data_IF_488064299559
#
_entry.id   IF_488064299559
#
_cell.length_a   1.000
_cell.length_b   1.000
_cell.length_c   1.000
_cell.angle_alpha   90.00
_cell.angle_beta   90.00
_cell.angle_gamma   90.00
#
_symmetry.space_group_name_H-M   'P 1'
#
loop_
_entity.id
_entity.type
_entity.pdbx_description
1 polymer ?
#
# COMPACT_ATOMS: atom_id res chain seq x y z
N UNK A 1 -4.38 -17.87 22.76
CA UNK A 1 -5.41 -17.83 21.60
C UNK A 1 -4.95 -17.03 20.71
N UNK A 2 -5.27 -17.23 19.46
CA UNK A 2 -5.03 -16.90 17.82
C UNK A 2 -5.94 -15.64 17.52
N UNK A 3 -5.52 -14.27 17.24
CA UNK A 3 -5.78 -13.57 17.66
C UNK A 3 -6.88 -13.12 16.08
N UNK A 4 -8.06 -13.29 15.71
CA UNK A 4 -8.69 -12.72 14.72
C UNK A 4 -8.35 -11.52 13.56
N UNK A 5 -7.71 -10.38 14.39
CA UNK A 5 -7.34 -9.35 14.04
C UNK A 5 -5.64 -9.31 13.88
N UNK A 6 -5.11 -8.65 12.54
CA UNK A 6 -3.76 -8.99 12.78
C UNK A 6 -3.53 -7.72 11.94
N UNK A 7 -3.14 -6.45 13.75
CA UNK A 7 -2.63 -4.90 13.27
C UNK A 7 -1.49 -5.01 12.33
N UNK A 8 -1.14 -3.91 11.62
CA UNK A 8 0.05 -3.31 10.92
C UNK A 8 0.55 -3.08 12.54
N UNK A 9 2.01 -2.96 12.54
CA UNK A 9 2.89 -2.53 13.28
C UNK A 9 2.77 -1.25 13.62
N UNK A 10 2.20 -0.31 12.51
CA UNK A 10 1.75 1.21 12.59
C UNK A 10 0.93 1.46 13.66
N UNK A 11 0.07 0.29 13.00
CA UNK A 11 -0.97 0.81 14.05
C UNK A 11 -1.07 0.23 15.34
N UNK A 12 -0.37 -0.99 15.94
CA UNK A 12 -0.11 -1.39 17.29
C UNK A 12 0.65 -0.27 18.04
N UNK A 13 1.57 0.17 17.37
CA UNK A 13 2.82 1.05 17.88
C UNK A 13 2.25 2.40 18.35
N UNK A 14 1.09 2.73 17.97
CA UNK A 14 0.74 3.85 18.16
C UNK A 14 -0.73 3.53 18.96
N UNK A 15 -0.95 2.42 18.88
CA UNK A 15 -1.96 1.97 20.57
C UNK A 15 -1.34 1.79 21.60
N UNK A 16 -0.17 1.56 21.32
CA UNK A 16 0.66 0.93 22.65
C UNK A 16 1.55 2.36 22.94
N UNK A 17 1.41 3.98 22.10
CA UNK A 17 2.30 4.65 22.07
C UNK A 17 2.09 5.87 21.69
N UNK A 18 0.88 6.84 21.63
CA UNK A 18 0.66 7.47 20.55
C UNK A 18 1.37 8.70 20.55
N UNK A 19 2.76 8.85 21.32
CA UNK A 19 3.79 9.90 21.16
C UNK A 19 4.51 10.24 20.00
N UNK A 20 4.98 8.56 19.74
CA UNK A 20 5.91 8.49 18.86
C UNK A 20 5.93 8.56 17.42
N UNK A 21 5.04 7.28 16.93
CA UNK A 21 4.61 7.10 15.39
C UNK A 21 3.58 7.37 14.65
N UNK A 22 2.72 8.06 14.00
CA UNK A 22 2.06 7.75 13.22
C UNK A 22 0.90 6.49 13.37
N UNK A 23 0.00 6.11 13.08
CA UNK A 23 -0.26 4.69 12.57
C UNK A 23 -1.23 5.22 10.96
N UNK A 24 0.26 5.53 9.86
CA UNK A 24 0.10 6.05 8.77
C UNK A 24 1.20 5.12 8.22
N UNK A 25 0.70 3.82 7.45
CA UNK A 25 1.20 2.70 7.01
C UNK A 25 2.19 3.17 5.20
N UNK A 26 1.28 3.99 4.68
CA UNK A 26 1.75 5.22 3.61
C UNK A 26 1.22 6.37 3.42
N UNK A 27 1.68 7.30 2.30
CA UNK A 27 1.04 8.54 2.07
C UNK A 27 1.40 9.10 0.75
N UNK A 28 0.97 9.95 0.13
CA UNK A 28 1.30 10.37 -1.19
C UNK A 28 1.00 12.21 -0.93
N UNK A 29 1.62 12.98 -2.16
CA UNK A 29 2.52 13.66 -2.13
C UNK A 29 2.50 13.82 -3.89
N UNK A 30 1.46 14.90 -3.70
CA UNK A 30 1.99 15.67 -5.82
C UNK A 30 2.41 17.03 -5.63
N UNK A 31 3.79 16.74 -5.96
CA UNK A 31 4.03 18.34 -5.99
C UNK A 31 4.16 19.25 -7.84
N UNK A 32 3.34 20.09 -7.25
CA UNK A 32 3.38 21.01 -8.07
C UNK A 32 4.62 22.04 -8.39
N UNK A 33 4.57 22.60 -9.56
CA UNK A 33 5.83 23.10 -10.24
C UNK A 33 6.24 24.65 -10.13
N UNK A 34 6.49 24.44 -8.45
CA UNK A 34 6.84 25.63 -7.81
C UNK A 34 7.80 25.58 -7.05
N UNK A 35 8.59 25.82 -6.62
CA UNK A 35 9.57 25.87 -5.62
C UNK A 35 9.14 25.81 -4.33
N UNK A 36 8.57 27.29 -4.01
CA UNK A 36 7.35 27.52 -2.68
C UNK A 36 5.84 27.15 -2.67
N UNK A 37 5.69 27.65 -1.29
CA UNK A 37 3.66 27.08 -1.38
C UNK A 37 3.22 25.95 -1.02
N UNK A 38 2.35 25.99 -0.91
CA UNK A 38 2.09 24.30 0.26
C UNK A 38 2.12 23.36 -0.50
N UNK A 39 2.10 23.17 -1.78
CA UNK A 39 2.19 21.84 -2.27
C UNK A 39 3.54 22.40 -3.58
N UNK A 40 4.52 23.04 -3.00
CA UNK A 40 5.40 23.10 -3.84
C UNK A 40 6.63 22.26 -3.69
N UNK A 41 7.53 22.27 -3.99
CA UNK A 41 9.14 21.38 -4.19
C UNK A 41 9.65 21.75 -2.66
N UNK A 42 9.73 22.52 -2.42
CA UNK A 42 10.41 22.98 -0.23
C UNK A 42 9.29 21.96 0.27
N UNK A 43 8.08 22.15 -0.10
CA UNK A 43 6.90 21.54 0.81
C UNK A 43 6.84 20.20 0.45
N UNK A 44 7.13 19.50 -0.64
CA UNK A 44 6.94 18.13 -0.63
C UNK A 44 8.63 17.33 0.14
N UNK A 45 9.75 17.79 0.17
CA UNK A 45 10.94 17.39 0.92
C UNK A 45 10.56 17.73 2.56
N UNK A 46 10.06 18.92 2.92
CA UNK A 46 9.67 18.82 4.20
C UNK A 46 8.56 17.73 5.20
N UNK A 47 7.56 17.30 3.89
CA UNK A 47 6.47 16.21 3.48
C UNK A 47 7.02 15.05 3.52
N UNK A 48 7.90 14.85 2.94
CA UNK A 48 8.92 13.55 2.94
C UNK A 48 9.42 13.44 3.81
N UNK A 49 10.20 14.27 5.32
CA UNK A 49 10.63 13.95 6.25
C UNK A 49 9.82 13.92 7.10
N UNK A 50 8.78 14.39 7.31
CA UNK A 50 7.89 13.95 8.28
C UNK A 50 7.05 12.80 8.04
N UNK A 51 6.91 12.55 7.35
CA UNK A 51 6.42 10.76 6.81
C UNK A 51 7.49 9.37 7.08
N UNK A 52 8.95 9.66 7.24
CA UNK A 52 9.97 9.15 7.18
C UNK A 52 9.90 9.18 8.65
N UNK A 53 10.04 10.30 9.62
CA UNK A 53 10.36 10.22 10.80
C UNK A 53 9.24 9.64 11.44
N UNK A 54 8.21 10.12 11.39
CA UNK A 54 6.31 9.24 11.71
C UNK A 54 6.86 8.04 11.40
N UNK A 55 7.15 7.46 10.29
CA UNK A 55 7.21 6.29 9.46
C UNK A 55 6.53 5.68 8.19
N UNK A 56 6.11 6.41 7.95
CA UNK A 56 5.36 6.19 6.93
C UNK A 56 6.37 6.01 5.66
N UNK A 57 5.73 5.17 4.64
CA UNK A 57 5.98 5.00 3.13
C UNK A 57 5.80 6.32 2.67
N UNK A 58 6.16 6.74 1.16
CA UNK A 58 5.92 8.24 1.09
C UNK A 58 5.95 8.07 -0.85
N UNK A 59 5.05 8.23 -1.11
CA UNK A 59 4.79 8.29 -2.77
C UNK A 59 5.00 9.62 -3.34
N UNK A 60 5.56 10.29 -3.68
CA UNK A 60 5.97 11.83 -4.26
C UNK A 60 5.96 11.52 -5.53
N UNK A 61 4.76 12.25 -6.39
CA UNK A 61 4.27 12.67 -7.66
C UNK A 61 4.97 13.40 -8.49
N UNK A 62 5.63 13.55 -9.41
CA UNK A 62 6.58 14.31 -9.81
C UNK A 62 6.37 14.85 -11.41
N UNK A 63 4.65 13.98 -11.81
CA UNK A 63 4.76 14.64 -13.11
C UNK A 63 4.19 15.73 -13.46
N UNK A 64 4.25 16.50 -12.42
CA UNK A 64 3.74 18.15 -12.98
C UNK A 64 5.11 18.70 -13.10
N UNK A 65 6.46 18.65 -12.99
CA UNK A 65 7.33 18.95 -12.89
C UNK A 65 7.81 19.56 -14.31
N UNK A 66 8.57 20.40 -14.71
CA UNK A 66 9.31 20.70 -16.04
C UNK A 66 10.06 19.44 -16.38
N UNK A 67 10.19 19.41 -17.74
CA UNK A 67 11.47 18.61 -17.93
C UNK A 67 12.63 19.15 -18.04
N UNK A 68 13.34 18.23 -18.30
CA UNK A 68 14.93 18.19 -17.70
C UNK A 68 15.73 19.74 -19.51
N UNK A 69 16.06 20.50 -19.13
CA UNK A 69 16.24 21.50 -20.07
C UNK A 69 15.08 22.62 -20.45
N UNK A 70 13.73 22.20 -20.12
CA UNK A 70 13.16 23.35 -20.11
C UNK A 70 13.44 25.01 -19.43
N UNK A 71 13.26 25.81 -20.15
CA UNK A 71 13.61 27.13 -19.83
C UNK A 71 12.64 27.81 -20.03
N UNK A 72 12.35 28.35 -18.66
CA UNK A 72 10.86 29.38 -17.87
C UNK A 72 11.35 30.15 -18.39
N UNK A 73 9.83 31.20 -18.68
CA UNK A 73 9.80 32.98 -19.02
C UNK A 73 10.99 33.44 -17.51
N UNK A 74 11.24 32.97 -16.66
CA UNK A 74 11.82 33.97 -15.51
C UNK A 74 13.57 33.64 -15.78
N UNK A 75 13.99 32.69 -16.77
CA UNK A 75 15.49 32.27 -17.42
C UNK A 75 16.16 31.30 -16.70
N UNK A 76 15.29 30.55 -16.01
CA UNK A 76 15.68 29.15 -15.19
C UNK A 76 15.51 27.97 -15.62
N UNK A 77 16.67 27.49 -16.06
CA UNK A 77 16.48 25.92 -17.09
C UNK A 77 16.35 24.91 -15.77
N UNK A 78 15.19 23.85 -15.82
CA UNK A 78 14.65 23.15 -15.25
C UNK A 78 15.66 21.62 -15.29
N UNK A 79 16.36 20.88 -14.37
CA UNK A 79 16.72 19.72 -13.99
C UNK A 79 16.16 18.31 -14.52
N UNK A 80 14.87 18.30 -14.24
CA UNK A 80 13.79 17.56 -14.41
C UNK A 80 13.58 16.85 -13.31
N UNK A 81 12.57 15.41 -12.88
CA UNK A 81 11.96 14.88 -12.16
C UNK A 81 13.47 13.94 -11.99
N UNK A 82 14.17 13.77 -12.54
CA UNK A 82 15.42 12.64 -11.83
C UNK A 82 16.19 13.46 -11.62
N UNK A 83 16.49 14.80 -11.25
CA UNK A 83 17.52 15.37 -10.91
C UNK A 83 16.90 15.99 -9.11
N UNK A 84 15.65 15.84 -9.07
CA UNK A 84 14.74 16.00 -7.99
C UNK A 84 14.45 15.10 -7.03
N UNK A 85 14.31 13.80 -7.51
CA UNK A 85 14.83 12.20 -7.82
C UNK A 85 15.55 12.24 -6.48
N UNK A 86 17.12 12.66 -7.00
CA UNK A 86 18.23 12.16 -6.36
C UNK A 86 17.99 13.37 -4.71
N UNK A 87 17.38 14.29 -4.38
CA UNK A 87 17.21 15.04 -3.29
C UNK A 87 16.48 14.12 -2.48
N UNK A 88 15.06 13.16 -2.70
CA UNK A 88 14.27 12.21 -2.11
C UNK A 88 15.29 10.97 -1.77
N UNK A 89 16.35 10.50 -2.37
CA UNK A 89 17.02 9.60 -2.07
C UNK A 89 17.99 9.98 -1.25
N UNK A 90 18.67 11.07 -0.72
CA UNK A 90 19.61 11.33 0.20
C UNK A 90 18.67 11.49 1.19
N UNK A 91 16.72 12.06 1.27
CA UNK A 91 16.35 12.02 2.31
C UNK A 91 16.12 10.31 3.10
N UNK A 92 15.51 9.56 1.79
CA UNK A 92 15.57 8.15 2.35
C UNK A 92 16.88 7.44 2.97
N UNK A 93 17.93 7.79 2.69
CA UNK A 93 19.01 7.59 3.21
C UNK A 93 19.83 7.99 4.62
N UNK A 94 19.49 9.49 4.56
CA UNK A 94 19.77 9.58 5.61
C UNK A 94 18.70 10.00 7.22
N UNK A 95 17.49 10.22 7.06
CA UNK A 95 16.48 10.30 7.89
C UNK A 95 16.09 8.86 8.49
N UNK A 96 16.37 8.19 9.13
CA UNK A 96 15.74 7.12 10.16
C UNK A 96 14.32 6.81 10.42
N UNK A 97 14.00 6.11 9.51
CA UNK A 97 12.31 5.77 9.50
C UNK A 97 11.74 5.51 11.12
N UNK A 98 11.13 6.44 11.40
CA UNK A 98 10.59 6.05 12.90
C UNK A 98 11.31 6.35 13.66
N UNK A 99 12.51 6.86 13.43
CA UNK A 99 13.69 7.43 14.49
C UNK A 99 14.34 5.76 14.53
N UNK A 100 13.68 4.33 14.15
CA UNK A 100 14.84 3.15 14.50
C UNK A 100 15.40 2.90 13.30
N UNK A 101 14.76 2.73 12.35
CA UNK A 101 14.97 1.60 11.28
C UNK A 101 16.12 2.38 10.26
N UNK A 102 16.65 1.67 9.92
CA UNK A 102 18.00 1.98 8.85
C UNK A 102 17.49 3.03 7.43
N UNK A 103 16.14 2.20 7.07
CA UNK A 103 15.85 2.27 5.37
C UNK A 103 14.39 2.65 5.72
N UNK A 104 14.00 3.96 5.12
CA UNK A 104 12.33 4.46 4.77
C UNK A 104 12.15 3.76 3.56
N UNK A 105 10.88 4.17 3.01
CA UNK A 105 10.42 3.67 1.82
C UNK A 105 9.65 5.12 1.00
N UNK A 106 10.61 5.72 -0.50
CA UNK A 106 10.19 6.74 -1.05
C UNK A 106 10.05 5.88 -2.49
N UNK A 107 8.82 6.53 -3.22
CA UNK A 107 8.91 5.95 -4.52
C UNK A 107 8.06 7.38 -5.27
N UNK A 108 8.74 7.26 -6.26
CA UNK A 108 8.86 8.34 -7.18
C UNK A 108 8.06 8.02 -8.42
N UNK A 109 6.78 8.49 -8.50
CA UNK A 109 5.89 8.55 -9.36
C UNK A 109 5.71 9.14 -10.84
N UNK A 110 6.21 8.99 -11.99
CA UNK A 110 5.80 10.21 -13.27
C UNK A 110 5.13 9.41 -14.22
N UNK A 111 4.48 9.96 -14.81
CA UNK A 111 3.24 9.67 -15.85
C UNK A 111 4.14 9.74 -17.22
N UNK A 112 3.53 8.43 -17.74
CA UNK A 112 3.93 7.94 -19.08
C UNK A 112 4.44 9.00 -19.95
N UNK A 113 3.18 9.53 -19.97
CA UNK A 113 3.14 10.96 -20.92
C UNK A 113 4.32 11.99 -21.03
N UNK A 114 5.07 12.26 -19.91
CA UNK A 114 5.62 13.04 -19.14
C UNK A 114 6.86 12.96 -20.65
N UNK A 115 7.46 14.37 -20.88
CA UNK A 115 8.83 14.26 -21.63
C UNK A 115 9.97 13.59 -21.10
N UNK A 116 10.49 13.42 -20.00
CA UNK A 116 11.48 12.70 -19.21
C UNK A 116 10.93 11.70 -18.89
N UNK A 117 9.86 11.08 -19.30
CA UNK A 117 9.50 9.27 -18.88
C UNK A 117 10.75 8.59 -19.15
N UNK A 118 10.95 8.50 -20.51
CA UNK A 118 12.26 7.20 -20.83
C UNK A 118 13.45 7.57 -19.96
N UNK A 119 13.70 9.21 -19.76
CA UNK A 119 15.23 9.31 -18.87
C UNK A 119 14.97 8.59 -17.47
N UNK A 120 13.46 8.80 -17.05
CA UNK A 120 13.54 8.18 -14.96
C UNK A 120 13.37 6.49 -15.64
N UNK A 121 12.91 6.39 -16.68
CA UNK A 121 12.55 4.65 -16.72
C UNK A 121 14.45 4.19 -16.69
N UNK A 122 15.06 5.04 -17.46
CA UNK A 122 16.71 4.25 -18.19
C UNK A 122 17.50 4.87 -16.70
N UNK A 123 17.12 5.62 -15.49
CA UNK A 123 18.35 6.26 -14.96
C UNK A 123 18.64 5.05 -14.15
N UNK A 124 19.90 5.17 -13.71
CA UNK A 124 20.64 4.67 -13.44
C UNK A 124 20.47 4.41 -11.64
N UNK A 125 20.41 2.81 -11.20
CA UNK A 125 19.94 2.44 -9.67
C UNK A 125 21.27 3.38 -8.62
N UNK A 126 22.41 3.84 -9.33
CA UNK A 126 23.24 4.37 -8.17
C UNK A 126 23.24 5.97 -8.36
N UNK A 127 22.23 6.42 -9.13
CA UNK A 127 21.81 7.87 -9.19
C UNK A 127 20.40 8.00 -8.06
N UNK A 128 19.75 6.77 -8.02
CA UNK A 128 18.57 6.67 -7.04
C UNK A 128 18.46 5.67 -6.15
N UNK A 129 19.49 5.62 -5.43
CA UNK A 129 19.72 4.41 -4.76
C UNK A 129 18.87 3.50 -3.06
N UNK A 130 18.14 4.86 -3.01
CA UNK A 130 17.38 5.00 -2.24
C UNK A 130 16.03 4.92 -2.48
N UNK A 131 15.71 5.00 -3.32
CA UNK A 131 13.93 5.10 -3.72
C UNK A 131 13.63 4.28 -4.91
N UNK A 132 12.57 4.19 -4.93
CA UNK A 132 12.11 3.25 -6.33
C UNK A 132 11.28 4.06 -7.12
N UNK A 133 11.51 3.79 -8.29
CA UNK A 133 10.66 4.54 -9.77
C UNK A 133 9.10 3.65 -9.81
N UNK A 134 8.12 4.31 -10.34
CA UNK A 134 6.65 3.97 -10.54
C UNK A 134 6.65 5.17 -11.61
N UNK A 135 6.09 4.26 -13.21
CA UNK A 135 5.29 4.82 -14.15
C UNK A 135 3.72 4.66 -14.21
N UNK A 136 3.32 5.99 -14.33
CA UNK A 136 1.71 5.75 -14.03
C UNK A 136 1.05 5.63 -15.44
N UNK A 137 0.04 4.81 -15.96
CA UNK A 137 -0.37 5.13 -17.11
C UNK A 137 -2.00 5.08 -17.59
N UNK A 138 -1.96 5.73 -18.53
CA UNK A 138 -3.35 5.31 -19.46
C UNK A 138 -3.48 4.28 -20.68
N UNK A 139 -4.41 4.09 -20.76
CA UNK A 139 -4.44 3.36 -21.99
C UNK A 139 -3.71 3.68 -23.04
N UNK A 140 -4.51 5.08 -23.73
CA UNK A 140 -3.83 5.97 -24.70
C UNK A 140 -2.54 6.25 -24.18
N UNK A 141 -2.08 6.20 -23.10
CA UNK A 141 0.03 6.45 -23.27
C UNK A 141 0.82 5.61 -23.13
N UNK A 142 -0.24 4.69 -22.81
CA UNK A 142 0.55 2.61 -23.15
C UNK A 142 0.46 2.55 -24.67
N UNK A 143 -0.51 3.36 -25.44
CA UNK A 143 -0.51 2.93 -26.57
C UNK A 143 0.58 3.89 -27.61
N UNK A 144 0.68 5.00 -26.97
CA UNK A 144 1.50 5.90 -27.62
C UNK A 144 2.86 5.75 -27.19
N UNK A 145 3.13 4.93 -26.29
CA UNK A 145 4.26 4.77 -25.43
C UNK A 145 5.54 3.76 -26.76
N UNK A 146 6.56 5.13 -26.90
CA UNK A 146 7.34 4.46 -28.07
C UNK A 146 8.66 3.46 -27.51
N UNK A 147 8.72 3.44 -25.98
CA UNK A 147 9.79 2.46 -25.27
C UNK A 147 9.42 1.56 -24.43
N UNK A 148 8.35 0.98 -24.91
CA UNK A 148 7.83 -0.26 -24.11
C UNK A 148 8.57 -1.25 -23.48
N UNK A 149 9.75 -1.76 -24.50
CA UNK A 149 10.79 -2.32 -23.61
C UNK A 149 11.74 -2.01 -22.80
N UNK A 150 12.14 -1.04 -22.77
CA UNK A 150 12.38 -0.20 -21.83
C UNK A 150 11.99 -0.39 -20.29
N UNK A 151 10.67 0.38 -20.54
CA UNK A 151 9.91 0.10 -19.28
C UNK A 151 9.60 -1.60 -18.69
N UNK A 152 9.42 -2.28 -19.57
CA UNK A 152 8.81 -3.94 -19.15
C UNK A 152 9.57 -4.55 -18.77
N UNK A 153 11.85 -4.29 -19.50
CA UNK A 153 12.61 -4.24 -18.49
C UNK A 153 12.76 -3.93 -16.87
N UNK A 154 12.73 -2.60 -16.71
CA UNK A 154 12.60 -2.45 -15.70
C UNK A 154 11.77 -2.48 -14.62
N UNK A 155 10.60 -3.20 -15.10
CA UNK A 155 9.95 -3.39 -14.19
C UNK A 155 10.17 -5.32 -13.99
N UNK A 156 10.29 -5.67 -14.84
CA UNK A 156 10.88 -7.19 -14.65
C UNK A 156 12.47 -7.56 -14.03
N UNK A 157 13.38 -6.23 -14.20
CA UNK A 157 14.16 -6.42 -13.22
C UNK A 157 13.82 -5.70 -11.67
N UNK A 158 12.54 -5.72 -11.48
CA UNK A 158 12.06 -5.11 -10.10
C UNK A 158 12.61 -3.36 -9.41
N UNK A 159 13.06 -2.66 -10.73
CA UNK A 159 13.38 -1.26 -10.25
C UNK A 159 12.31 -0.59 -10.76
N UNK A 160 11.11 -0.74 -11.23
CA UNK A 160 9.55 -0.06 -12.01
C UNK A 160 8.38 -0.77 -11.64
N UNK A 161 7.70 0.32 -11.00
CA UNK A 161 6.63 -0.31 -10.56
C UNK A 161 5.83 0.05 -11.61
N UNK A 162 4.33 -0.65 -11.99
CA UNK A 162 3.70 -0.25 -13.40
C UNK A 162 2.13 0.56 -11.97
N UNK A 163 1.61 1.67 -12.65
CA UNK A 163 0.55 2.06 -11.83
C UNK A 163 -0.76 2.13 -12.81
N UNK A 164 -1.77 2.13 -12.34
CA UNK A 164 -2.69 2.55 -13.62
C UNK A 164 -3.52 3.70 -12.93
N UNK A 165 -3.54 4.72 -13.83
CA UNK A 165 -4.15 6.14 -13.47
C UNK A 165 -5.44 5.89 -12.80
N UNK A 166 -6.06 6.26 -11.97
CA UNK A 166 -7.64 6.40 -11.17
C UNK A 166 -7.59 7.78 -11.07
N UNK A 167 -9.35 7.61 -11.13
CA UNK A 167 -9.51 8.82 -10.71
C UNK A 167 -10.96 8.09 -9.68
N UNK A 168 -11.50 9.32 -8.70
CA UNK A 168 -13.19 9.48 -7.53
C UNK A 168 -14.19 9.54 -8.45
N UNK A 169 -15.10 8.78 -7.99
CA UNK A 169 -16.38 9.16 -8.76
C UNK A 169 -16.72 11.09 -8.88
N UNK A 170 -15.89 11.74 -8.62
CA UNK A 170 -16.18 13.17 -8.81
C UNK A 170 -15.23 14.10 -9.90
N UNK A 171 -14.83 12.64 -10.36
CA UNK A 171 -13.35 13.19 -11.36
C UNK A 171 -12.36 13.25 -10.82
N UNK A 172 -12.06 13.04 -10.08
CA UNK A 172 -10.60 14.05 -9.34
C UNK A 172 -9.97 12.43 -9.39
N UNK A 173 -8.57 13.03 -9.88
CA UNK A 173 -7.42 11.97 -9.86
C UNK A 173 -7.00 11.83 -8.82
N UNK A 174 -7.03 10.53 -8.40
CA UNK A 174 -6.04 9.86 -7.04
C UNK A 174 -4.79 8.87 -7.05
N UNK A 175 -4.39 9.39 -6.28
CA UNK A 175 -2.83 8.64 -6.49
C UNK A 175 -2.41 7.94 -6.00
N UNK A 176 -1.67 6.28 -6.62
CA UNK A 176 -0.91 5.65 -6.01
C UNK A 176 -0.23 5.78 -4.97
N UNK A 177 -0.26 4.95 -3.91
CA UNK A 177 0.94 5.35 -2.73
C UNK A 177 1.74 4.40 -2.83
N UNK A 178 2.98 4.01 -1.66
CA UNK A 178 4.17 3.27 -2.24
C UNK A 178 3.55 1.69 -2.69
N UNK A 179 2.65 1.17 -2.24
CA UNK A 179 2.54 -0.49 -2.52
C UNK A 179 1.62 -0.56 -3.67
N UNK A 180 1.25 0.38 -4.19
CA UNK A 180 -0.02 0.48 -5.25
C UNK A 180 -1.25 0.18 -4.76
N UNK A 181 -1.54 -0.47 -3.38
CA UNK A 181 -2.92 -0.91 -3.33
C UNK A 181 -3.82 0.41 -2.76
N UNK A 182 -3.49 1.77 -2.59
CA UNK A 182 -4.27 2.12 -2.06
C UNK A 182 -3.95 3.64 -3.05
N UNK A 183 -5.39 4.19 -3.29
CA UNK A 183 -5.10 5.40 -3.75
C UNK A 183 -5.75 6.57 -3.22
N UNK A 184 -4.98 7.67 -3.26
CA UNK A 184 -5.12 8.87 -1.97
C UNK A 184 -5.46 10.13 -3.10
N UNK A 185 -6.03 10.93 -2.27
CA UNK A 185 -5.43 12.49 -2.75
C UNK A 185 -4.08 12.85 -2.02
N UNK A 186 -3.72 14.13 -3.01
CA UNK A 186 -2.68 14.32 -1.81
C UNK A 186 -2.87 14.68 -0.36
N UNK A 187 -1.25 14.39 0.22
CA UNK A 187 -1.21 14.38 1.61
C UNK A 187 -2.78 13.32 1.96
N UNK A 188 -3.29 12.41 1.86
CA UNK A 188 -4.04 11.34 2.19
C UNK A 188 -3.07 10.23 2.96
N UNK A 189 -3.79 9.74 3.73
CA UNK A 189 -2.91 9.13 4.82
C UNK A 189 -3.95 7.26 4.77
N UNK A 190 -2.61 6.01 4.41
CA UNK A 190 -3.12 4.64 4.49
C UNK A 190 -3.16 5.00 5.87
N UNK A 191 -4.39 4.43 6.57
CA UNK A 191 -4.60 3.68 7.94
C UNK A 191 -5.33 1.89 7.48
N UNK A 192 -3.96 1.12 7.79
CA UNK A 192 -4.56 -0.61 7.41
C UNK A 192 -4.77 -1.07 8.83
N UNK A 193 -5.21 -2.12 8.44
CA UNK A 193 -5.45 -3.50 9.46
C UNK A 193 -5.69 -4.41 8.64
N UNK A 194 -5.94 -5.65 9.02
CA UNK A 194 -5.70 -7.04 8.21
C UNK A 194 -7.00 -8.05 9.07
N UNK A 195 -7.62 -8.52 8.69
CA UNK A 195 -8.08 -9.91 8.74
C UNK A 195 -7.10 -11.24 8.62
N UNK A 196 -6.96 -12.28 10.10
CA UNK A 196 -6.21 -13.19 10.12
C UNK A 196 -7.35 -14.34 9.83
N UNK A 197 -6.92 -14.81 8.39
CA UNK A 197 -8.56 -15.29 7.92
C UNK A 197 -7.95 -17.23 8.40
N UNK A 198 -6.80 -17.21 8.57
CA UNK A 198 -5.78 -18.53 9.37
C UNK A 198 -6.07 -18.81 10.82
N UNK A 199 -6.85 -17.19 11.66
CA UNK A 199 -7.35 -17.69 12.68
C UNK A 199 -8.84 -17.95 13.18
N UNK A 200 -9.54 -18.08 11.97
CA UNK A 200 -11.03 -17.72 11.63
C UNK A 200 -11.21 -19.69 11.49
N UNK A 201 -12.84 -19.57 12.02
CA UNK A 201 -13.30 -20.89 11.69
C UNK A 201 -14.67 -19.94 10.57
N UNK A 202 -15.32 -21.11 9.59
CA UNK A 202 -16.27 -20.51 9.19
C UNK A 202 -17.32 -19.30 9.48
N UNK A 203 -17.52 -19.74 10.99
CA UNK A 203 -18.36 -18.54 11.30
C UNK A 203 -17.92 -17.64 12.12
N UNK A 204 -16.91 -17.82 12.38
CA UNK A 204 -15.80 -16.14 12.73
C UNK A 204 -15.03 -15.25 11.72
N UNK A 205 -15.27 -16.01 10.16
CA UNK A 205 -15.51 -14.76 9.48
C UNK A 205 -15.98 -13.68 9.42
N UNK A 206 -17.66 -13.47 9.29
CA UNK A 206 -18.22 -12.23 8.65
C UNK A 206 -17.78 -11.71 10.87
N UNK A 207 -18.10 -12.19 11.70
CA UNK A 207 -17.73 -11.41 12.69
C UNK A 207 -16.29 -10.83 12.88
N UNK A 208 -14.86 -11.21 12.30
CA UNK A 208 -13.69 -10.44 12.21
C UNK A 208 -13.91 -9.19 11.25
N UNK A 209 -14.51 -9.84 10.05
CA UNK A 209 -14.44 -8.26 9.18
C UNK A 209 -15.51 -7.27 10.11
N UNK A 210 -16.20 -7.33 10.59
CA UNK A 210 -17.16 -6.26 11.83
C UNK A 210 -16.54 -5.60 12.48
N UNK A 211 -15.71 -6.58 13.65
CA UNK A 211 -14.70 -6.75 14.64
C UNK A 211 -13.98 -5.01 13.63
N UNK A 212 -12.90 -5.82 12.72
CA UNK A 212 -11.59 -5.05 12.24
C UNK A 212 -11.99 -3.95 11.62
N UNK A 213 -12.85 -3.70 11.04
CA UNK A 213 -13.69 -2.55 10.49
C UNK A 213 -14.29 -1.40 11.70
N UNK A 214 -14.97 -2.16 12.46
CA UNK A 214 -15.02 -0.98 13.04
C UNK A 214 -13.97 -0.38 14.09
N UNK A 215 -12.62 -1.39 14.75
CA UNK A 215 -11.50 -0.90 15.04
C UNK A 215 -10.95 -0.04 14.08
N UNK A 216 -10.91 0.07 13.15
CA UNK A 216 -10.28 0.62 12.13
C UNK A 216 -11.04 2.25 12.13
N UNK A 217 -12.34 2.37 11.84
CA UNK A 217 -13.20 3.47 11.95
C UNK A 217 -12.98 4.36 13.20
N UNK A 218 -13.12 3.57 13.76
CA UNK A 218 -12.79 3.90 15.50
C UNK A 218 -11.67 4.43 15.61
N UNK A 219 -10.55 4.20 15.11
CA UNK A 219 -9.40 4.78 15.50
C UNK A 219 -8.93 5.95 14.53
N UNK A 220 -9.59 5.95 13.03
CA UNK A 220 -9.22 6.85 12.37
C UNK A 220 -9.56 8.10 12.74
N UNK A 221 -10.79 8.20 13.53
CA UNK A 221 -11.03 9.87 14.20
C UNK A 221 -10.02 10.69 15.16
N UNK A 222 -9.45 9.46 16.01
CA UNK A 222 -8.73 9.37 16.93
C UNK A 222 -6.81 9.72 16.56
N UNK A 223 -6.66 9.85 15.85
CA UNK A 223 -5.05 9.50 15.58
C UNK A 223 -4.56 11.14 15.76
N UNK A 224 -5.33 12.12 15.65
CA UNK A 224 -4.33 13.28 15.28
C UNK A 224 -3.59 13.77 14.34
N UNK A 225 -3.26 12.62 13.50
CA UNK A 225 -2.75 12.28 11.78
C UNK A 225 -2.73 14.28 11.12
N UNK A 226 -3.77 15.09 11.40
CA UNK A 226 -3.63 15.95 11.04
C UNK A 226 -3.28 17.30 11.34
N UNK A 227 -2.94 16.83 12.65
CA UNK A 227 -2.16 18.03 13.79
C UNK A 227 -1.57 18.86 13.41
N UNK A 228 -0.35 18.22 12.95
CA UNK A 228 0.69 18.61 12.29
C UNK A 228 0.40 19.51 11.02
N UNK A 229 -0.69 19.88 10.39
CA UNK A 229 -0.80 20.18 8.94
C UNK A 229 -0.22 19.50 7.66
N UNK A 230 0.45 18.25 7.97
CA UNK A 230 1.44 17.87 7.02
C UNK A 230 0.16 17.07 6.24
N UNK A 231 -0.75 16.19 6.76
CA UNK A 231 -2.09 15.40 7.03
C UNK A 231 -2.89 15.59 6.24
N UNK A 232 -4.01 14.99 5.47
CA UNK A 232 -5.10 15.65 5.40
C UNK A 232 -6.03 15.45 6.71
N UNK A 233 -6.48 16.57 7.46
CA UNK A 233 -7.37 15.75 8.99
C UNK A 233 -8.23 14.81 8.30
N UNK A 234 -9.29 14.16 9.34
CA UNK A 234 -9.87 12.81 9.16
C UNK A 234 -11.62 13.40 8.70
N UNK A 235 -11.80 14.44 8.60
CA UNK A 235 -12.85 14.85 8.18
C UNK A 235 -12.82 14.97 6.03
N UNK A 236 -11.54 15.37 5.82
CA UNK A 236 -11.09 15.33 4.47
C UNK A 236 -11.03 13.85 3.95
N UNK A 237 -10.01 13.50 5.08
CA UNK A 237 -9.48 11.90 4.48
C UNK A 237 -10.25 10.96 5.08
N UNK A 238 -11.38 10.96 4.51
CA UNK A 238 -12.20 9.79 5.03
C UNK A 238 -11.77 7.99 4.56
N UNK A 239 -10.95 7.67 4.64
CA UNK A 239 -10.52 6.55 4.24
C UNK A 239 -9.72 5.60 5.30
N UNK A 240 -10.08 4.13 5.43
CA UNK A 240 -10.04 3.28 5.73
C UNK A 240 -8.82 2.06 4.83
N UNK A 241 -8.24 1.25 5.06
CA UNK A 241 -7.89 -0.26 4.69
C UNK A 241 -7.66 -1.09 5.24
N UNK A 242 -9.51 -2.15 5.53
CA UNK A 242 -9.15 -3.19 6.02
C UNK A 242 -8.79 -4.27 4.81
N UNK A 243 -8.02 -5.25 4.89
CA UNK A 243 -7.43 -6.61 4.42
C UNK A 243 -7.65 -7.56 4.89
N UNK A 244 -6.64 -8.52 4.37
CA UNK A 244 -6.68 -10.22 4.77
C UNK A 244 -5.50 -10.46 4.62
N UNK A 245 -5.10 -11.81 5.83
CA UNK A 245 -3.93 -12.52 5.25
C UNK A 245 -4.17 -13.94 5.78
N UNK A 246 -3.18 -14.57 5.24
CA UNK A 246 -3.65 -16.36 5.75
C UNK A 246 -4.38 -17.06 5.17
N UNK A 247 -5.05 -16.42 3.65
CA UNK A 247 -6.08 -16.94 3.17
C UNK A 247 -5.56 -18.40 2.68
N UNK A 248 -4.29 -18.64 2.01
CA UNK A 248 -3.58 -20.01 1.32
C UNK A 248 -3.84 -20.75 2.85
N UNK A 249 -3.68 -20.26 4.26
CA UNK A 249 -3.72 -21.46 5.69
C UNK A 249 -5.34 -22.27 5.38
N UNK A 250 -6.49 -21.02 5.50
CA UNK A 250 -7.66 -20.98 5.60
C UNK A 250 -8.25 -22.55 4.53
N UNK A 251 -7.68 -21.95 3.12
CA UNK A 251 -7.78 -22.94 1.76
C UNK A 251 -7.47 -24.18 2.43
N UNK A 252 -6.42 -24.34 3.01
CA UNK A 252 -5.83 -25.99 3.58
C UNK A 252 -6.13 -26.19 4.64
N UNK A 253 -7.18 -25.70 5.33
CA UNK A 253 -7.45 -26.09 6.74
C UNK A 253 -8.89 -26.69 6.48
N UNK A 254 -9.12 -26.26 5.44
CA UNK A 254 -10.58 -26.81 4.59
C UNK A 254 -10.44 -27.79 3.47
N UNK A 255 -9.14 -28.23 3.06
CA UNK A 255 -9.13 -29.40 1.96
C UNK A 255 -9.37 -28.48 0.28
N UNK A 256 -9.21 -26.67 0.39
CA UNK A 256 -10.21 -26.42 -0.59
C UNK A 256 -8.40 -25.80 -1.72
N UNK A 257 -8.45 -26.21 -2.74
CA UNK A 257 -7.30 -25.49 -3.31
C UNK A 257 -7.66 -24.16 -3.99
N UNK A 258 -6.41 -23.40 -4.41
CA UNK A 258 -7.12 -21.81 -4.84
C UNK A 258 -7.60 -22.02 -6.12
N UNK A 259 -7.64 -23.38 -7.06
CA UNK A 259 -8.41 -23.65 -8.40
C UNK A 259 -9.42 -23.44 -7.70
N UNK A 260 -10.29 -24.31 -6.71
CA UNK A 260 -11.69 -24.57 -6.29
C UNK A 260 -12.07 -23.62 -6.29
N UNK A 261 -11.50 -22.68 -5.14
CA UNK A 261 -11.85 -21.11 -4.79
C UNK A 261 -11.95 -20.12 -5.67
N UNK A 262 -11.15 -19.97 -6.39
CA UNK A 262 -11.34 -19.28 -7.87
C UNK A 262 -12.53 -19.23 -8.57
N UNK A 263 -12.97 -20.76 -8.84
CA UNK A 263 -14.16 -21.33 -9.39
C UNK A 263 -15.36 -20.57 -8.36
N UNK A 264 -15.21 -20.95 -7.75
CA UNK A 264 -16.42 -20.51 -6.41
C UNK A 264 -16.89 -19.06 -6.34
N UNK A 265 -15.31 -18.57 -6.67
CA UNK A 265 -15.73 -17.23 -6.50
C UNK A 265 -16.46 -16.58 -7.87
N UNK A 266 -16.36 -17.17 -9.21
CA UNK A 266 -16.91 -17.34 -9.82
C UNK A 266 -18.20 -17.36 -9.99
N UNK A 267 -18.47 -18.60 -9.48
CA UNK A 267 -20.10 -18.58 -9.15
C UNK A 267 -20.80 -17.74 -8.69
N UNK A 268 -20.13 -17.58 -7.29
CA UNK A 268 -20.55 -17.16 -6.34
C UNK A 268 -21.29 -14.94 -7.23
N UNK A 269 -19.92 -14.52 -7.45
CA UNK A 269 -20.26 -13.61 -8.70
C UNK A 269 -21.11 -13.49 -9.64
N UNK A 270 -21.56 -15.01 -10.25
CA UNK A 270 -22.82 -15.13 -11.16
C UNK A 270 -24.08 -15.29 -10.74
N UNK A 271 -24.12 -15.36 -9.28
CA UNK A 271 -25.48 -15.58 -8.68
C UNK A 271 -25.97 -17.30 -8.33
N UNK A 272 -24.74 -17.83 -9.17
CA UNK A 272 -24.93 -19.30 -8.68
C UNK A 272 -24.83 -20.05 -7.55
N UNK A 273 -25.58 -20.80 -7.24
CA UNK A 273 -25.17 -21.61 -5.91
C UNK A 273 -24.65 -23.12 -5.48
N UNK A 274 -23.91 -23.19 -4.90
CA UNK A 274 -22.97 -24.41 -5.02
C UNK A 274 -22.65 -24.90 -3.85
N UNK A 275 -23.22 -26.13 -3.61
CA UNK A 275 -23.00 -26.84 -2.31
C UNK A 275 -21.43 -27.30 -1.82
N UNK A 276 -20.44 -26.57 -2.12
CA UNK A 276 -19.47 -27.16 -1.81
C UNK A 276 -18.26 -26.33 -0.56
N UNK A 277 -17.58 -26.61 0.32
CA UNK A 277 -16.77 -25.88 1.09
C UNK A 277 -16.46 -24.63 0.38
N UNK A 278 -15.58 -24.60 -0.24
CA UNK A 278 -15.10 -23.38 -1.22
C UNK A 278 -16.50 -22.17 -1.81
N UNK A 279 -16.96 -22.90 -2.15
CA UNK A 279 -18.66 -22.07 -2.24
C UNK A 279 -18.91 -21.39 -0.97
N UNK A 280 -18.68 -22.00 0.35
CA UNK A 280 -19.48 -21.61 1.84
C UNK A 280 -18.24 -20.35 1.75
N UNK A 281 -16.63 -21.01 1.57
CA UNK A 281 -15.61 -20.07 2.49
C UNK A 281 -15.90 -18.76 1.43
N UNK A 282 -16.22 -18.82 0.59
CA UNK A 282 -16.69 -17.38 -0.26
C UNK A 282 -17.37 -16.93 0.08
N UNK A 283 -19.18 -17.43 0.50
CA UNK A 283 -20.13 -16.86 0.83
C UNK A 283 -19.81 -16.41 2.10
N UNK A 284 -19.18 -16.46 3.49
CA UNK A 284 -18.87 -16.24 4.50
C UNK A 284 -17.65 -14.61 4.72
N UNK A 285 -16.93 -14.67 3.22
CA UNK A 285 -16.10 -13.76 3.23
C UNK A 285 -17.36 -12.51 2.28
N UNK A 286 -17.41 -12.93 1.75
CA UNK A 286 -18.71 -12.21 1.09
C UNK A 286 -19.55 -11.01 1.92
N UNK A 287 -20.12 -12.47 2.98
CA UNK A 287 -20.72 -11.42 3.99
C UNK A 287 -20.18 -11.08 4.76
N UNK A 288 -19.01 -10.92 5.28
CA UNK A 288 -18.14 -10.56 6.24
C UNK A 288 -17.78 -9.42 5.36
N UNK A 289 -17.55 -9.11 4.09
CA UNK A 289 -17.43 -7.76 3.23
C UNK A 289 -18.49 -6.71 3.42
N UNK A 290 -19.47 -7.36 2.89
CA UNK A 290 -20.76 -7.04 3.26
C UNK A 290 -21.11 -5.96 4.62
N UNK A 291 -21.15 -6.77 5.27
CA UNK A 291 -21.47 -6.53 6.93
C UNK A 291 -20.43 -5.52 7.40
N UNK A 292 -19.18 -5.71 6.94
CA UNK A 292 -17.59 -4.71 7.17
C UNK A 292 -18.09 -2.98 6.52
N UNK A 293 -18.62 -3.52 4.77
CA UNK A 293 -18.96 -2.13 4.11
C UNK A 293 -19.95 -1.40 4.64
N UNK A 294 -21.24 -2.15 5.62
CA UNK A 294 -22.26 -0.87 6.24
C UNK A 294 -21.39 -0.52 7.29
N UNK A 295 -21.16 -0.85 8.30
CA UNK A 295 -19.95 -0.38 9.13
C UNK A 295 -19.33 0.82 8.51
N UNK A 296 -18.30 0.56 7.57
CA UNK A 296 -17.61 1.96 6.68
C UNK A 296 -18.30 3.17 6.18
N UNK A 297 -19.93 2.92 5.69
CA UNK A 297 -20.73 3.87 5.34
C UNK A 297 -21.04 4.83 6.68
N UNK A 298 -21.74 3.90 7.53
CA UNK A 298 -22.03 4.62 9.17
C UNK A 298 -21.06 5.80 9.47
N UNK A 299 -19.99 5.01 9.17
CA UNK A 299 -18.53 6.27 9.86
C UNK A 299 -18.44 7.02 8.70
N UNK A 300 -18.83 7.45 7.12
CA UNK A 300 -18.96 8.14 5.96
C UNK A 300 -17.33 7.78 5.71
N UNK A 301 -16.87 7.03 6.18
CA UNK A 301 -15.28 6.35 4.76
C UNK A 301 -16.26 6.15 3.33
N UNK A 302 -14.88 6.76 2.23
CA UNK A 302 -15.22 7.03 1.39
C UNK A 302 -14.50 5.64 0.57
N UNK A 303 -13.54 4.86 1.33
CA UNK A 303 -12.91 3.93 0.74
C UNK A 303 -12.46 3.19 2.15
N UNK A 304 -12.65 1.51 2.04
CA UNK A 304 -12.34 1.31 3.30
C UNK A 304 -12.19 0.03 2.85
N UNK A 305 -11.97 -1.05 1.83
CA UNK A 305 -10.76 -2.06 2.20
C UNK A 305 -9.39 -2.01 1.05
N UNK A 306 -8.63 -2.70 1.38
CA UNK A 306 -7.21 -2.81 0.73
C UNK A 306 -6.53 -3.95 0.98
N UNK A 307 -6.04 -4.84 -0.40
CA UNK A 307 -5.74 -5.79 -0.02
C UNK A 307 -4.11 -4.83 -0.34
N UNK A 308 -3.11 -4.95 1.14
CA UNK A 308 -1.87 -4.66 1.22
C UNK A 308 -1.24 -5.62 1.20
N UNK A 309 0.30 -5.36 1.06
CA UNK A 309 1.64 -6.00 0.83
C UNK A 309 1.59 -6.45 2.81
N UNK A 310 1.54 -7.78 3.16
CA UNK A 310 1.14 -8.31 4.85
C UNK A 310 2.36 -8.66 5.30
N UNK A 311 3.62 -8.86 4.48
CA UNK A 311 4.48 -9.69 5.35
C UNK A 311 5.08 -9.65 6.78
N UNK A 312 5.12 -8.18 7.20
CA UNK A 312 5.53 -7.86 8.79
C UNK A 312 4.09 -8.54 9.70
N UNK A 313 2.85 -8.22 8.99
CA UNK A 313 1.65 -9.08 10.06
C UNK A 313 1.63 -10.43 9.79
N UNK A 314 1.80 -11.08 8.64
CA UNK A 314 1.79 -12.36 8.37
C UNK A 314 2.69 -13.04 9.22
N UNK A 315 4.05 -12.96 9.42
CA UNK A 315 5.08 -13.20 10.20
C UNK A 315 4.67 -12.98 11.44
N UNK A 316 3.77 -12.62 12.62
CA UNK A 316 3.26 -12.58 13.78
C UNK A 316 2.36 -12.91 13.72
N UNK A 317 1.52 -13.43 12.81
CA UNK A 317 -0.02 -13.99 12.66
C UNK A 317 0.22 -15.64 12.97
N UNK A 318 -0.64 -16.42 13.18
CA UNK A 318 -0.64 -17.58 13.61
C UNK A 318 -1.95 -18.49 12.82
N UNK A 319 -2.19 -19.30 12.62
CA UNK A 319 -3.24 -20.15 12.04
C UNK A 319 -3.69 -21.23 13.64
N UNK A 320 -4.60 -21.77 13.05
CA UNK A 320 -5.77 -22.52 14.51
C UNK A 320 -4.83 -23.03 14.35
N UNK A 321 -3.97 -24.40 13.49
CA UNK A 321 -3.09 -25.29 13.81
C UNK A 321 -1.78 -24.84 13.91
N UNK A 322 -1.25 -23.85 14.70
CA UNK A 322 0.01 -23.19 15.08
C UNK A 322 1.10 -23.03 14.10
N UNK A 323 0.59 -22.67 12.63
CA UNK A 323 1.75 -22.34 11.58
C UNK A 323 1.35 -20.61 11.17
N UNK A 324 2.98 -20.40 11.02
CA UNK A 324 2.43 -19.11 10.71
C UNK A 324 1.24 -18.94 9.59
N UNK A 325 0.69 -17.50 9.30
CA UNK A 325 0.01 -17.14 8.67
C UNK A 325 1.06 -16.67 7.27
N UNK A 326 0.58 -17.26 6.32
CA UNK A 326 1.08 -16.51 4.80
C UNK A 326 0.16 -14.95 4.32
N UNK A 327 1.08 -14.62 3.82
CA UNK A 327 0.58 -13.86 3.51
C UNK A 327 -0.51 -12.62 2.58
N UNK A 328 -1.06 -12.23 2.69
CA UNK A 328 -2.13 -11.12 2.10
C UNK A 328 -3.52 -12.41 1.21
N UNK A 329 -3.09 -12.11 0.27
CA UNK A 329 -4.31 -13.17 -0.52
C UNK A 329 -3.16 -14.05 -1.62
N UNK A 330 -2.10 -14.35 -1.91
CA UNK A 330 -1.53 -14.87 -2.47
C UNK A 330 -1.03 -16.37 -2.03
N UNK A 331 -1.15 -16.98 -3.15
CA UNK A 331 -0.42 -18.42 -3.16
C UNK A 331 1.23 -17.77 -2.54
N UNK A 332 1.58 -18.74 -1.20
CA UNK A 332 3.16 -18.62 -1.09
C UNK A 332 4.21 -19.05 -1.87
N UNK A 333 4.48 -18.27 -2.21
CA UNK A 333 6.16 -19.14 -2.86
C UNK A 333 6.80 -20.02 -2.30
N UNK A 334 6.55 -20.76 -1.51
CA UNK A 334 7.28 -21.86 -0.65
C UNK A 334 6.55 -22.38 0.40
N UNK A 335 6.33 -23.63 1.04
CA UNK A 335 5.82 -23.94 2.49
C UNK A 335 6.38 -23.36 3.49
N UNK A 336 7.79 -22.90 3.12
CA UNK A 336 8.58 -22.39 4.29
C UNK A 336 9.95 -21.32 3.76
N UNK A 337 9.84 -20.34 4.13
CA UNK A 337 10.45 -18.94 4.45
C UNK A 337 11.10 -18.53 5.20
N UNK A 338 12.61 -18.03 4.48
CA UNK A 338 13.64 -17.14 5.63
C UNK A 338 13.70 -15.88 5.00
N UNK A 339 13.54 -15.62 6.27
CA UNK A 339 13.59 -14.12 6.63
C UNK A 339 14.80 -13.54 6.82
N UNK A 340 15.65 -13.20 5.89
CA UNK A 340 16.89 -12.50 6.51
C UNK A 340 17.03 -10.82 6.43
N UNK A 341 17.05 -10.45 8.05
CA UNK A 341 17.01 -8.84 8.24
C UNK A 341 18.33 -8.93 9.05
N UNK A 342 18.59 -7.57 8.47
CA UNK A 342 20.29 -7.14 9.21
C UNK A 342 19.96 -6.43 10.93
N UNK A 343 18.58 -6.55 11.25
CA UNK A 343 18.32 -6.00 12.62
C UNK A 343 17.90 -7.79 13.97
N UNK A 344 17.20 -8.23 13.13
CA UNK A 344 16.78 -9.68 13.67
C UNK A 344 17.76 -10.45 13.36
N UNK A 345 18.42 -10.89 12.45
CA UNK A 345 19.16 -12.34 12.02
C UNK A 345 17.94 -12.75 11.42
N UNK A 346 18.55 -14.16 10.60
CA UNK A 346 17.57 -15.14 9.91
C UNK A 346 16.29 -15.33 10.72
N UNK A 347 15.03 -15.16 10.21
CA UNK A 347 13.82 -16.24 10.95
C UNK A 347 13.60 -17.06 9.92
N UNK A 348 13.22 -18.32 10.52
CA UNK A 348 12.20 -19.11 9.16
C UNK A 348 11.01 -19.15 9.82
N UNK A 349 9.96 -19.23 8.88
CA UNK A 349 8.51 -19.24 9.29
C UNK A 349 8.40 -20.42 7.89
N UNK A 350 7.44 -21.55 8.69
CA UNK A 350 6.67 -22.45 8.21
C UNK A 350 5.20 -22.04 8.47
N UNK A 351 4.44 -21.88 6.96
CA UNK A 351 2.95 -21.87 7.01
C UNK A 351 2.57 -23.19 6.63
N UNK A 352 3.03 -24.36 6.66
CA UNK A 352 2.11 -25.74 6.65
C UNK A 352 1.88 -25.89 5.43
N UNK A 353 1.44 -26.83 5.29
CA UNK A 353 0.99 -27.78 4.20
C UNK A 353 0.42 -26.79 3.20
N UNK A 354 0.81 -25.72 2.69
CA UNK A 354 -0.93 -24.70 1.90
C UNK A 354 -0.23 -24.80 0.42
N UNK A 355 -1.00 -25.01 -0.30
CA UNK A 355 -0.58 -24.93 -1.94
C UNK A 355 0.33 -23.89 -2.12
#
# INVERSE_FOLDING_TARGET
MTNLISRTGRVQSWIDDPTHRLPVSCTVFVVENEMEGPNGIEASWRFASHALRYGAGCAIHLSKLDPKGYTRKSGVTASGPVSFGKIYSSLNEILRRGGIYKNGAIVLHLDLSHPDAREFINANRSELPWVKRCINITEEWWQDCTFKEELLYGIKSGDIWLNKVKYDNEGKRIRGNVCLEVYLPSRGTCLLQHINLGACEFDDIPRAFVEGMSELCSLHSRTAVGDSGEYLPPEVDRQVGLGMLGLANLLRRYGVTYEQFGRALDQYNNNETIRSASYELVSQIASGIKQAATIAREYNMVRAFAIAPTASCSYRSVDLDGYTCTPEIAPPISQTVDRDSGTFGVQTYNYGDVE
#
